data_IF_274790497240
#
_entry.id   IF_274790497240
#
_cell.length_a   1.000
_cell.length_b   1.000
_cell.length_c   1.000
_cell.angle_alpha   90.00
_cell.angle_beta   90.00
_cell.angle_gamma   90.00
#
_symmetry.space_group_name_H-M   'P 1'
#
loop_
_entity.id
_entity.type
_entity.pdbx_description
1 polymer ?
#
# COMPACT_ATOMS: atom_id res chain seq x y z
N UNK A 1 -64.84 26.53 36.12
CA UNK A 1 -64.57 25.62 35.96
C UNK A 1 -64.20 24.24 34.98
N UNK A 2 -65.30 24.46 34.12
CA UNK A 2 -65.08 23.41 33.17
C UNK A 2 -64.18 23.69 31.81
N UNK A 3 -63.40 25.02 31.65
CA UNK A 3 -62.92 25.12 30.33
C UNK A 3 -61.45 24.86 30.91
N UNK A 4 -60.81 24.57 32.09
CA UNK A 4 -59.64 24.07 32.80
C UNK A 4 -59.58 22.68 32.17
N UNK A 5 -60.58 22.07 32.73
CA UNK A 5 -60.47 20.39 32.52
C UNK A 5 -60.78 20.07 31.11
N UNK A 6 -61.40 20.80 30.01
CA UNK A 6 -61.06 20.45 29.34
C UNK A 6 -60.15 21.11 27.99
N UNK A 7 -59.06 22.18 28.85
CA UNK A 7 -57.58 22.30 28.59
C UNK A 7 -56.87 20.83 28.82
N UNK A 8 -56.94 20.47 29.85
CA UNK A 8 -56.12 19.50 30.22
C UNK A 8 -56.45 18.27 29.79
N UNK A 9 -57.95 18.01 29.52
CA UNK A 9 -57.92 16.78 28.35
C UNK A 9 -56.93 16.76 26.55
N UNK A 10 -57.53 18.01 26.27
CA UNK A 10 -56.36 18.56 25.01
C UNK A 10 -55.25 18.53 24.78
N UNK A 11 -55.06 19.06 26.04
CA UNK A 11 -53.21 18.78 26.14
C UNK A 11 -52.94 17.41 26.36
N UNK A 12 -53.53 16.05 27.27
CA UNK A 12 -53.18 15.02 27.48
C UNK A 12 -53.49 14.38 25.89
N UNK A 13 -54.56 14.64 25.54
CA UNK A 13 -54.34 14.20 23.94
C UNK A 13 -53.69 13.91 22.64
N UNK A 14 -53.00 15.54 22.78
CA UNK A 14 -52.17 16.16 22.37
C UNK A 14 -50.53 15.84 22.24
N UNK A 15 -50.04 15.34 23.94
CA UNK A 15 -49.19 14.58 24.50
C UNK A 15 -48.74 13.49 23.60
N UNK A 16 -50.63 12.42 23.46
CA UNK A 16 -50.11 11.12 23.28
C UNK A 16 -50.28 10.81 21.86
N UNK A 17 -50.78 12.16 21.24
CA UNK A 17 -50.52 11.92 19.52
C UNK A 17 -48.73 12.12 19.29
N UNK A 18 -48.64 13.09 19.91
CA UNK A 18 -47.38 13.34 19.70
C UNK A 18 -46.27 12.19 20.22
N UNK A 19 -46.64 11.67 21.05
CA UNK A 19 -45.59 10.48 21.37
C UNK A 19 -45.65 9.14 21.03
N UNK A 20 -46.73 9.01 20.17
CA UNK A 20 -47.33 7.85 19.35
C UNK A 20 -46.28 8.36 17.93
N UNK A 21 -46.49 9.01 17.22
CA UNK A 21 -45.51 9.79 16.39
C UNK A 21 -44.48 10.08 16.01
N UNK A 22 -44.12 10.01 17.06
CA UNK A 22 -42.26 10.25 18.09
C UNK A 22 -41.79 8.41 17.89
N UNK A 23 -42.66 7.51 18.59
CA UNK A 23 -42.32 5.94 18.36
C UNK A 23 -41.94 5.53 17.26
N UNK A 24 -43.03 5.88 16.60
CA UNK A 24 -43.30 5.29 14.97
C UNK A 24 -42.56 6.11 14.18
N UNK A 25 -42.18 7.02 13.79
CA UNK A 25 -40.73 7.73 13.36
C UNK A 25 -39.54 7.43 13.63
N UNK A 26 -39.39 7.24 15.16
CA UNK A 26 -38.15 6.57 15.62
C UNK A 26 -38.20 4.81 14.93
N UNK A 27 -38.93 4.26 15.66
CA UNK A 27 -38.80 2.86 14.63
C UNK A 27 -38.47 2.64 12.98
N UNK A 28 -39.12 3.97 12.23
CA UNK A 28 -38.58 3.95 10.69
C UNK A 28 -37.76 4.50 10.82
N UNK A 29 -37.02 5.66 11.40
CA UNK A 29 -35.80 5.98 10.63
C UNK A 29 -35.00 4.97 11.74
N UNK A 30 -35.02 4.33 12.48
CA UNK A 30 -34.63 3.17 13.52
C UNK A 30 -34.04 2.07 12.19
N UNK A 31 -34.56 1.33 11.71
CA UNK A 31 -34.77 0.69 10.21
C UNK A 31 -33.54 1.22 9.07
N UNK A 32 -34.33 2.39 8.92
CA UNK A 32 -33.37 2.88 7.76
C UNK A 32 -31.78 3.14 8.26
N UNK A 33 -31.59 3.31 9.17
CA UNK A 33 -30.33 3.39 9.88
C UNK A 33 -29.77 2.19 9.85
N UNK A 34 -30.45 1.04 10.42
CA UNK A 34 -29.82 -0.32 10.68
C UNK A 34 -29.35 -0.85 9.08
N UNK A 35 -30.60 -0.64 8.12
CA UNK A 35 -30.27 -0.85 6.47
C UNK A 35 -28.58 -0.44 6.21
N UNK A 36 -28.96 1.27 5.92
CA UNK A 36 -27.74 2.25 5.74
C UNK A 36 -26.09 1.71 6.57
N UNK A 37 -26.48 0.99 7.77
CA UNK A 37 -25.43 0.49 8.50
C UNK A 37 -24.65 -0.77 8.00
N UNK A 38 -26.11 -1.94 7.65
CA UNK A 38 -25.57 -2.92 7.49
C UNK A 38 -24.65 -2.75 6.03
N UNK A 39 -25.47 -1.88 4.71
CA UNK A 39 -25.25 -1.70 3.64
C UNK A 39 -23.64 -0.97 3.81
N UNK A 40 -22.85 -0.11 5.06
CA UNK A 40 -21.90 0.30 4.71
C UNK A 40 -20.78 -0.93 5.83
N UNK A 41 -21.22 -1.39 6.33
CA UNK A 41 -20.28 -2.53 6.79
C UNK A 41 -20.06 -3.33 5.94
N UNK A 42 -20.84 -4.11 5.01
CA UNK A 42 -20.76 -4.87 3.78
C UNK A 42 -19.60 -3.79 2.81
N UNK A 43 -19.87 -3.07 2.41
CA UNK A 43 -18.73 -2.00 1.65
C UNK A 43 -17.02 -1.81 2.06
N UNK A 44 -17.56 -1.81 3.54
CA UNK A 44 -16.42 -1.56 4.26
C UNK A 44 -15.35 -3.06 4.32
N UNK A 45 -15.99 -4.54 4.38
CA UNK A 45 -15.63 -5.63 4.52
C UNK A 45 -15.40 -5.96 2.84
N UNK A 46 -15.53 -5.43 2.24
CA UNK A 46 -15.01 -5.33 0.52
C UNK A 46 -13.65 -5.15 0.55
N UNK A 47 -13.74 -3.49 1.05
CA UNK A 47 -12.57 -2.43 1.05
C UNK A 47 -11.12 -3.38 1.80
N UNK A 48 -11.95 -3.64 2.76
CA UNK A 48 -10.86 -4.32 3.54
C UNK A 48 -10.10 -6.02 3.33
N UNK A 49 -10.95 -6.66 2.58
CA UNK A 49 -10.53 -7.52 1.81
C UNK A 49 -10.00 -7.18 0.31
N UNK A 50 -9.82 -6.11 -0.14
CA UNK A 50 -9.13 -5.60 -1.43
C UNK A 50 -7.77 -5.47 -0.44
N UNK A 51 -7.73 -4.41 0.23
CA UNK A 51 -6.91 -3.98 1.10
C UNK A 51 -6.04 -5.34 1.54
N UNK A 52 -5.93 -6.13 2.04
CA UNK A 52 -5.20 -7.46 2.33
C UNK A 52 -5.31 -8.38 1.29
N UNK A 53 -5.96 -8.15 -0.25
CA UNK A 53 -5.07 -9.02 -0.77
C UNK A 53 -3.72 -7.97 -1.63
N UNK A 54 -4.18 -6.20 -1.56
CA UNK A 54 -3.21 -5.90 -2.29
C UNK A 54 -2.09 -5.94 -1.45
N UNK A 55 -2.31 -5.69 0.05
CA UNK A 55 -1.00 -6.02 1.17
C UNK A 55 0.29 -7.28 1.07
N UNK A 56 -1.00 -8.35 0.40
CA UNK A 56 -0.17 -9.85 0.34
C UNK A 56 0.44 -9.63 -0.72
N UNK A 57 -0.25 -9.53 -2.33
CA UNK A 57 0.44 -8.85 -3.42
C UNK A 57 1.72 -8.25 -3.19
N UNK A 58 1.75 -7.00 -2.71
CA UNK A 58 3.17 -6.43 -2.06
C UNK A 58 4.22 -6.74 -1.45
N UNK A 59 3.83 -7.91 -0.61
CA UNK A 59 4.31 -8.35 0.57
C UNK A 59 4.82 -9.79 -0.59
N UNK A 60 4.46 -10.28 -1.57
CA UNK A 60 4.79 -11.74 -2.34
C UNK A 60 6.09 -10.44 -3.31
N UNK A 61 5.76 -9.70 -3.71
CA UNK A 61 6.28 -8.65 -4.50
C UNK A 61 7.53 -8.33 -3.56
N UNK A 62 7.67 -7.79 -2.59
CA UNK A 62 8.82 -7.51 -1.48
C UNK A 62 9.75 -8.31 -0.92
N UNK A 63 9.04 -9.45 -0.96
CA UNK A 63 9.76 -11.29 -0.77
C UNK A 63 10.73 -11.49 -2.12
N UNK A 64 10.27 -11.77 -3.13
CA UNK A 64 10.93 -11.70 -4.30
C UNK A 64 11.36 -10.62 -4.69
N UNK A 65 11.91 -9.55 -4.54
CA UNK A 65 12.72 -8.47 -4.85
C UNK A 65 14.20 -8.58 -3.44
N UNK A 66 13.64 -9.27 -2.72
CA UNK A 66 14.59 -9.46 -1.53
C UNK A 66 15.50 -10.62 -2.01
N UNK A 67 14.82 -11.87 -2.30
CA UNK A 67 14.94 -12.81 -2.69
C UNK A 67 16.30 -12.64 -4.70
N UNK A 68 15.77 -12.25 -5.20
CA UNK A 68 16.82 -11.75 -6.22
C UNK A 68 17.91 -11.01 -6.08
N UNK A 69 17.59 -9.74 -4.80
CA UNK A 69 18.66 -9.02 -4.29
C UNK A 69 20.04 -9.90 -3.53
N UNK A 70 19.33 -10.86 -2.67
CA UNK A 70 20.32 -12.03 -1.97
C UNK A 70 21.39 -13.07 -3.45
N UNK A 71 20.35 -13.30 -4.43
CA UNK A 71 21.07 -14.02 -5.87
C UNK A 71 21.92 -13.09 -6.31
N UNK A 72 21.94 -11.88 -6.64
CA UNK A 72 22.71 -10.72 -7.36
C UNK A 72 23.89 -10.38 -6.66
N UNK A 73 23.86 -10.67 -5.52
CA UNK A 73 24.58 -10.10 -4.14
C UNK A 73 25.68 -11.05 -4.39
N UNK A 74 24.95 -12.44 -4.22
CA UNK A 74 25.72 -13.38 -4.01
C UNK A 74 26.89 -14.07 -5.51
N UNK A 75 26.37 -13.46 -6.56
CA UNK A 75 27.07 -13.73 -8.19
C UNK A 75 27.85 -12.16 -8.02
N UNK A 76 27.67 -11.40 -7.54
CA UNK A 76 28.66 -9.98 -7.63
C UNK A 76 29.82 -10.77 -6.95
N UNK A 77 29.85 -11.11 -5.45
CA UNK A 77 30.86 -11.76 -4.92
C UNK A 77 32.05 -12.58 -5.59
N UNK A 78 30.85 -13.65 -5.87
CA UNK A 78 31.98 -14.77 -7.12
C UNK A 78 32.93 -14.11 -8.27
N UNK A 79 32.05 -13.15 -8.68
CA UNK A 79 32.53 -12.37 -9.70
C UNK A 79 33.60 -11.87 -9.19
N UNK A 80 33.70 -10.81 -7.90
CA UNK A 80 34.56 -10.27 -7.86
C UNK A 80 35.98 -10.89 -7.01
N UNK A 81 36.03 -11.96 -6.48
CA UNK A 81 36.80 -12.74 -6.07
C UNK A 81 37.00 -13.66 -7.62
N UNK A 82 36.63 -13.98 -8.16
CA UNK A 82 37.23 -14.21 -9.60
C UNK A 82 38.36 -13.26 -10.24
N UNK A 83 37.84 -11.81 -10.34
CA UNK A 83 38.27 -10.55 -10.97
C UNK A 83 39.80 -10.54 -10.22
N UNK A 84 39.67 -10.54 -8.82
CA UNK A 84 40.71 -10.32 -7.62
C UNK A 84 41.91 -12.07 -7.87
N UNK A 85 41.55 -13.05 -8.14
CA UNK A 85 42.20 -14.21 -8.78
C UNK A 85 43.09 -13.55 -9.87
N UNK A 86 42.19 -13.18 -11.08
CA UNK A 86 43.00 -13.04 -11.69
C UNK A 86 44.15 -12.02 -12.03
N UNK A 87 43.32 -10.51 -11.20
CA UNK A 87 45.16 -9.89 -11.14
C UNK A 87 45.63 -10.25 -10.11
N UNK A 88 45.51 -11.25 -9.28
CA UNK A 88 46.38 -11.62 -8.68
C UNK A 88 47.31 -12.56 -9.50
N UNK A 89 47.09 -13.09 -10.26
CA UNK A 89 47.99 -13.94 -11.24
C UNK A 89 48.31 -13.08 -12.45
N UNK A 90 48.07 -12.37 -12.85
CA UNK A 90 48.46 -11.32 -14.07
C UNK A 90 49.61 -11.06 -13.98
N UNK A 91 50.54 -10.76 -14.80
CA UNK A 91 51.64 -10.52 -15.18
C UNK A 91 52.01 -8.86 -14.89
N UNK A 92 52.87 -8.21 -13.96
CA UNK A 92 52.74 -6.87 -13.34
C UNK A 92 53.22 -6.12 -15.06
N UNK A 93 52.12 -5.30 -14.99
CA UNK A 93 52.32 -4.27 -15.53
C UNK A 93 53.61 -3.29 -16.14
N UNK A 94 53.98 -3.04 -17.89
CA UNK A 94 54.64 -2.26 -17.48
C UNK A 94 55.10 -0.80 -17.18
N UNK A 95 56.33 -0.46 -17.12
CA UNK A 95 56.14 0.69 -16.31
C UNK A 95 55.74 2.22 -17.17
N UNK A 96 55.49 1.68 -18.10
CA UNK A 96 54.49 3.02 -19.19
C UNK A 96 53.22 2.17 -19.39
N UNK A 97 52.39 1.54 -18.86
CA UNK A 97 51.38 1.11 -19.19
C UNK A 97 50.36 2.23 -18.65
N UNK A 98 49.90 2.75 -19.39
CA UNK A 98 48.82 3.82 -19.08
C UNK A 98 47.48 3.68 -19.71
N UNK A 99 46.39 3.74 -19.61
CA UNK A 99 45.24 3.30 -19.91
C UNK A 99 45.04 4.61 -20.85
N UNK A 100 44.30 3.96 -22.53
CA UNK A 100 44.19 4.75 -23.45
C UNK A 100 43.28 5.78 -23.38
N UNK A 101 42.98 6.33 -23.75
CA UNK A 101 41.90 7.38 -23.54
C UNK A 101 40.36 6.88 -24.69
N UNK A 102 40.73 5.87 -25.66
CA UNK A 102 40.07 5.23 -26.15
C UNK A 102 39.22 3.84 -24.94
N UNK A 103 40.03 3.48 -24.88
CA UNK A 103 39.54 2.19 -23.68
C UNK A 103 38.78 3.20 -22.00
N UNK A 104 39.47 3.92 -21.80
CA UNK A 104 39.08 4.51 -20.93
C UNK A 104 37.39 5.21 -21.04
N UNK A 105 37.30 5.60 -21.75
CA UNK A 105 36.00 6.08 -22.85
C UNK A 105 35.22 5.04 -23.12
N UNK A 106 35.40 3.86 -23.49
CA UNK A 106 34.12 2.42 -23.94
C UNK A 106 34.11 2.01 -22.35
N UNK A 107 35.24 1.70 -21.03
CA UNK A 107 35.02 1.61 -20.22
C UNK A 107 33.78 2.78 -19.53
N UNK A 108 34.02 3.76 -19.33
CA UNK A 108 32.78 4.65 -18.54
C UNK A 108 31.35 4.78 -19.75
N UNK A 109 31.45 4.50 -20.87
CA UNK A 109 30.15 4.11 -21.55
C UNK A 109 29.68 2.84 -21.15
N UNK A 110 30.12 1.90 -21.07
CA UNK A 110 29.80 0.17 -20.15
C UNK A 110 29.38 0.73 -19.28
N UNK A 111 30.05 1.43 -17.89
CA UNK A 111 29.73 1.74 -16.71
C UNK A 111 28.31 2.51 -16.87
N UNK A 112 28.21 3.63 -17.53
CA UNK A 112 26.65 4.39 -17.46
C UNK A 112 25.61 3.89 -18.60
N UNK A 113 26.19 2.65 -19.30
CA UNK A 113 24.47 1.85 -20.11
C UNK A 113 24.28 0.85 -18.92
N UNK A 114 25.10 1.07 -18.15
CA UNK A 114 24.57 0.04 -16.76
C UNK A 114 23.81 0.58 -15.82
N UNK A 115 24.65 1.44 -15.15
CA UNK A 115 23.55 2.62 -14.59
C UNK A 115 22.09 3.03 -15.13
N UNK A 116 22.51 3.34 -16.58
CA UNK A 116 21.06 3.71 -16.88
C UNK A 116 19.81 2.16 -16.94
N UNK A 117 20.59 1.14 -17.50
CA UNK A 117 19.77 0.21 -17.28
C UNK A 117 18.93 -0.70 -15.43
N UNK A 118 19.83 0.02 -14.92
CA UNK A 118 19.59 -0.25 -13.40
C UNK A 118 18.42 0.92 -13.14
N UNK A 119 18.60 2.13 -12.95
CA UNK A 119 17.80 3.32 -13.00
C UNK A 119 16.62 3.12 -14.13
N UNK A 120 16.28 2.35 -15.05
CA UNK A 120 14.73 2.35 -15.82
C UNK A 120 14.31 0.34 -15.18
N UNK A 121 14.87 0.14 -14.22
CA UNK A 121 14.18 -1.24 -13.80
C UNK A 121 13.35 -0.61 -12.27
#
# INVERSE_FOLDING_TARGET
MAILWRGAGALVLAAGLFAAGWTVNGWRKGAEIAELTAARAQADLADANTALSDLKEAGVRIRQSADDYLVIKSDLGAKMDAIRKDLKNAKPLPVDCRPDDVRVRNLSSAVDAAKQAAAAR
#
